data_IF_566114999509
#
_entry.id   IF_566114999509
#
_cell.length_a   1.000
_cell.length_b   1.000
_cell.length_c   1.000
_cell.angle_alpha   90.00
_cell.angle_beta   90.00
_cell.angle_gamma   90.00
#
_symmetry.space_group_name_H-M   'P 1'
#
loop_
_entity.id
_entity.type
_entity.pdbx_description
1 polymer ?
#
# COMPACT_ATOMS: atom_id res chain seq x y z
N UNK A 1 -20.48 0.67 19.26
CA UNK A 1 -21.48 1.31 18.26
C UNK A 1 -21.23 2.24 16.85
N UNK A 2 -20.97 2.09 15.78
CA UNK A 2 -20.39 2.42 14.81
C UNK A 2 -20.91 3.47 14.57
N UNK A 3 -20.28 4.95 14.82
CA UNK A 3 -20.96 6.03 14.57
C UNK A 3 -21.29 5.79 12.83
N UNK A 4 -22.57 6.62 12.89
CA UNK A 4 -22.63 7.02 11.51
C UNK A 4 -21.81 7.95 10.96
N UNK A 5 -21.05 7.31 10.32
CA UNK A 5 -19.80 8.62 9.48
C UNK A 5 -20.56 8.37 8.30
N UNK A 6 -20.91 9.83 8.03
CA UNK A 6 -21.35 9.77 6.83
C UNK A 6 -20.10 9.34 5.60
N UNK A 7 -20.57 8.80 4.59
CA UNK A 7 -19.29 8.32 3.53
C UNK A 7 -18.61 9.01 3.29
N UNK A 8 -18.70 10.15 3.52
CA UNK A 8 -18.44 11.37 2.57
C UNK A 8 -17.38 12.27 3.14
N UNK A 9 -16.55 11.50 4.41
CA UNK A 9 -15.02 12.46 4.85
C UNK A 9 -14.13 10.57 5.55
N UNK A 10 -13.01 11.25 5.33
CA UNK A 10 -12.14 10.78 5.89
C UNK A 10 -11.76 10.85 7.52
N UNK A 11 -11.86 10.46 8.11
CA UNK A 11 -11.83 10.73 9.47
C UNK A 11 -10.57 11.10 9.76
N UNK A 12 -10.49 12.26 10.96
CA UNK A 12 -9.11 12.99 11.30
C UNK A 12 -8.18 11.54 12.33
N UNK A 13 -6.92 11.73 11.83
CA UNK A 13 -6.02 10.68 12.07
C UNK A 13 -6.27 10.67 14.01
N UNK A 14 -6.28 11.51 14.76
CA UNK A 14 -6.55 11.51 16.14
C UNK A 14 -7.25 10.52 16.33
N UNK A 15 -8.69 10.54 15.54
CA UNK A 15 -9.92 9.57 16.20
C UNK A 15 -9.38 8.44 15.60
N UNK A 16 -8.45 7.57 15.44
CA UNK A 16 -8.09 6.61 14.53
C UNK A 16 -7.35 5.66 15.75
N UNK A 17 -7.99 4.23 16.01
CA UNK A 17 -7.60 3.56 17.05
C UNK A 17 -6.69 2.23 16.47
N UNK A 18 -5.30 3.03 16.70
CA UNK A 18 -3.86 1.93 16.38
C UNK A 18 -3.40 0.71 17.25
N UNK A 19 -3.68 -0.18 16.69
CA UNK A 19 -2.60 -1.28 17.55
C UNK A 19 -1.22 -0.83 17.30
N UNK A 20 -0.92 -0.85 18.82
CA UNK A 20 0.26 -0.97 18.93
C UNK A 20 1.14 -2.20 18.82
N UNK A 21 2.53 -1.60 17.88
CA UNK A 21 3.15 -2.72 17.69
C UNK A 21 2.57 -3.69 16.34
N UNK A 22 1.38 -3.00 15.32
CA UNK A 22 0.55 -3.78 14.15
C UNK A 22 2.25 -3.83 13.40
N UNK A 23 1.80 -5.01 12.64
CA UNK A 23 2.68 -5.57 11.36
C UNK A 23 2.91 -4.12 10.40
N UNK A 24 2.22 -3.22 10.15
CA UNK A 24 1.84 -2.46 8.92
C UNK A 24 0.29 -1.77 9.56
N UNK A 25 0.12 -0.87 9.02
CA UNK A 25 -1.06 0.33 8.57
C UNK A 25 -0.88 0.37 7.54
N UNK A 26 -2.32 -0.19 6.73
CA UNK A 26 -3.08 -0.58 5.40
C UNK A 26 -3.72 0.64 5.28
N UNK A 27 -3.48 1.87 3.90
CA UNK A 27 -5.21 2.46 3.85
C UNK A 27 -5.14 2.64 2.11
N UNK A 28 -6.01 2.79 1.42
CA UNK A 28 -6.14 3.35 0.40
C UNK A 28 -6.12 4.57 0.16
N UNK A 29 -5.26 5.60 -0.68
CA UNK A 29 -4.86 7.11 -0.97
C UNK A 29 -6.48 7.83 -1.39
N UNK A 30 -6.67 6.52 -2.22
CA UNK A 30 -7.91 7.27 -3.02
C UNK A 30 -9.00 6.25 -2.90
N UNK A 31 -9.82 6.46 -2.69
CA UNK A 31 -11.33 5.12 -2.75
C UNK A 31 -11.94 5.84 -3.84
N UNK A 32 -12.51 4.71 -4.82
CA UNK A 32 -12.93 5.47 -6.04
C UNK A 32 -14.52 5.39 -6.19
N UNK A 33 -14.86 4.75 -5.23
CA UNK A 33 -16.66 4.76 -5.37
C UNK A 33 -17.30 5.90 -4.39
N UNK A 34 -16.84 6.29 -3.55
CA UNK A 34 -17.14 7.25 -2.53
C UNK A 34 -16.22 8.65 -3.32
N UNK A 35 -15.47 8.28 -3.90
CA UNK A 35 -14.47 9.68 -4.32
C UNK A 35 -14.13 10.62 -3.41
N UNK A 36 -13.31 9.35 -2.13
CA UNK A 36 -12.90 10.15 -0.92
C UNK A 36 -11.09 9.62 -1.36
N UNK A 37 -10.27 10.71 -1.30
CA UNK A 37 -9.11 10.89 -1.45
C UNK A 37 -8.29 11.88 -0.34
N UNK A 38 -7.03 10.84 0.31
CA UNK A 38 -6.17 11.27 0.99
C UNK A 38 -5.60 12.67 0.51
N UNK A 39 -5.59 13.53 1.15
CA UNK A 39 -4.70 14.77 0.98
C UNK A 39 -3.43 14.97 2.01
N UNK A 40 -3.09 13.77 2.87
CA UNK A 40 -2.01 14.01 3.62
C UNK A 40 -2.07 12.10 3.82
N UNK A 41 -0.36 12.37 4.52
CA UNK A 41 0.08 10.77 4.58
C UNK A 41 -0.27 10.40 5.62
N UNK A 42 -0.83 9.26 6.81
CA UNK A 42 -0.84 9.17 7.37
C UNK A 42 0.31 8.88 8.74
N UNK A 43 0.78 9.57 9.80
CA UNK A 43 1.96 9.63 10.79
C UNK A 43 1.77 8.18 11.58
N UNK A 44 2.80 7.45 11.16
CA UNK A 44 2.21 5.72 11.90
C UNK A 44 3.37 5.18 12.86
N UNK A 45 4.08 6.32 13.25
CA UNK A 45 5.64 6.14 13.65
C UNK A 45 6.26 5.08 13.24
N UNK A 46 7.31 4.07 13.97
CA UNK A 46 7.99 3.54 13.73
C UNK A 46 7.07 2.02 13.05
N UNK A 47 5.34 1.87 12.85
CA UNK A 47 4.58 1.01 12.08
C UNK A 47 4.49 1.18 10.62
N UNK A 48 5.60 0.54 9.97
CA UNK A 48 5.26 0.24 8.43
C UNK A 48 3.96 0.99 7.63
N UNK A 49 3.79 1.97 7.00
CA UNK A 49 2.68 2.21 6.48
C UNK A 49 2.37 1.40 5.00
N UNK A 50 1.86 0.82 4.49
CA UNK A 50 1.40 0.27 3.19
C UNK A 50 0.16 0.72 3.03
N UNK A 51 0.42 1.42 1.41
CA UNK A 51 -0.82 2.00 0.77
C UNK A 51 -1.12 1.15 -0.87
N UNK A 52 -2.30 1.31 -0.77
CA UNK A 52 -2.70 0.88 -2.08
C UNK A 52 -3.15 2.53 -3.29
N UNK A 53 -2.36 2.65 -3.93
CA UNK A 53 -2.33 3.62 -5.14
C UNK A 53 -3.07 3.32 -6.42
N UNK A 54 -3.70 2.72 -6.29
CA UNK A 54 -4.24 1.59 -7.75
C UNK A 54 -4.67 2.79 -8.72
N UNK A 55 -5.75 3.82 -8.19
CA UNK A 55 -6.86 5.07 -9.02
C UNK A 55 -5.98 6.08 -8.56
N UNK A 56 -5.02 6.40 -8.09
CA UNK A 56 -3.70 7.69 -8.38
C UNK A 56 -2.45 7.79 -7.88
N UNK A 57 -1.75 6.54 -8.37
CA UNK A 57 -0.57 6.39 -8.54
C UNK A 57 -0.24 7.38 -9.92
N UNK A 58 1.08 7.81 -9.69
CA UNK A 58 1.45 8.73 -10.80
C UNK A 58 0.50 10.10 -11.30
N UNK A 59 -0.28 10.56 -10.68
CA UNK A 59 -1.11 11.14 -10.57
C UNK A 59 -0.57 12.67 -10.01
N UNK A 60 0.46 12.66 -9.54
CA UNK A 60 0.73 13.46 -8.70
C UNK A 60 2.55 13.05 -8.02
N UNK A 61 3.62 13.73 -7.79
CA UNK A 61 4.59 13.54 -7.02
C UNK A 61 4.37 13.22 -5.23
N UNK A 62 4.69 12.17 -4.81
CA UNK A 62 4.85 11.47 -4.29
C UNK A 62 6.22 11.14 -2.86
N UNK A 63 6.57 11.41 -1.81
CA UNK A 63 7.48 11.06 -1.12
C UNK A 63 7.49 10.10 -1.09
N UNK A 64 8.55 9.08 -1.56
CA UNK A 64 8.19 7.18 -1.21
C UNK A 64 8.43 6.67 -0.18
N UNK A 65 9.83 7.50 0.53
CA UNK A 65 10.54 7.33 1.67
C UNK A 65 9.35 7.17 2.92
N UNK A 66 8.17 7.71 2.54
CA UNK A 66 7.24 7.64 3.90
C UNK A 66 6.74 6.22 3.98
N UNK A 67 6.39 5.16 2.87
CA UNK A 67 6.01 4.24 2.51
C UNK A 67 6.72 2.38 3.25
N UNK A 68 6.49 2.29 3.88
CA UNK A 68 6.64 0.82 3.66
C UNK A 68 6.71 0.08 2.34
N UNK A 69 5.35 -0.08 1.76
CA UNK A 69 5.03 -0.56 0.74
C UNK A 69 4.07 -0.01 -0.13
N UNK A 70 4.36 0.57 -1.22
CA UNK A 70 3.12 0.91 -2.38
C UNK A 70 2.98 -0.21 -3.26
N UNK A 71 1.29 -0.55 -3.74
CA UNK A 71 0.94 -1.19 -4.53
C UNK A 71 -0.09 -0.67 -5.12
N UNK A 72 0.26 -0.65 -6.24
CA UNK A 72 -0.83 -0.10 -7.49
C UNK A 72 -1.44 -1.06 -8.91
N UNK A 73 -2.46 -1.46 -9.15
CA UNK A 73 -3.12 -1.87 -10.37
C UNK A 73 -3.03 -1.13 -10.88
N UNK A 74 -2.57 -1.55 -12.39
CA UNK A 74 -1.98 -0.58 -13.43
C UNK A 74 -3.44 -0.26 -14.36
N UNK A 75 -4.43 -1.20 -14.21
CA UNK A 75 -6.21 -0.91 -14.81
C UNK A 75 -7.03 0.68 -14.55
N UNK A 76 -6.80 1.14 -13.40
CA UNK A 76 -7.11 2.69 -13.77
C UNK A 76 -6.94 3.74 -13.81
N UNK A 77 -5.10 4.17 -13.27
CA UNK A 77 -4.50 5.25 -13.49
C UNK A 77 -3.30 5.35 -14.58
N UNK A 78 -2.70 3.86 -14.76
CA UNK A 78 -1.49 3.53 -15.45
C UNK A 78 -1.87 2.88 -17.08
N UNK A 79 -2.92 1.60 -17.01
CA UNK A 79 -3.18 0.98 -18.16
C UNK A 79 -3.82 0.19 -18.20
N UNK A 80 -4.10 -0.97 -19.05
CA UNK A 80 -5.25 -1.71 -18.85
C UNK A 80 -5.00 -3.29 -17.82
N UNK A 81 -5.58 -3.62 -17.41
CA UNK A 81 -5.55 -4.67 -16.70
C UNK A 81 -4.19 -6.03 -16.55
N UNK A 82 -4.01 -7.32 -16.23
CA UNK A 82 -3.11 -6.96 -16.32
C UNK A 82 -1.49 -7.51 -15.46
N UNK A 83 -1.77 -6.37 -14.88
CA UNK A 83 -0.05 -5.95 -14.17
C UNK A 83 -0.20 -4.99 -12.91
N UNK A 84 0.35 -5.61 -12.02
CA UNK A 84 0.56 -4.60 -10.51
C UNK A 84 1.70 -3.91 -10.24
N UNK A 85 2.49 -2.68 -10.34
CA UNK A 85 3.47 -2.14 -9.63
C UNK A 85 3.31 -2.21 -7.71
N UNK A 86 4.45 -2.53 -7.85
CA UNK A 86 4.84 -2.82 -5.98
C UNK A 86 5.77 -1.86 -5.77
N UNK A 87 6.04 -1.49 -4.64
CA UNK A 87 7.61 -0.69 -4.75
C UNK A 87 7.21 -1.17 -3.16
N UNK A 88 8.27 -1.61 -2.76
CA UNK A 88 8.56 -2.14 -1.15
C UNK A 88 9.91 -1.98 -0.74
N UNK A 89 10.46 -1.17 0.47
CA UNK A 89 11.50 -1.24 1.43
C UNK A 89 12.09 -2.11 1.66
N UNK A 90 13.20 -2.30 1.33
CA UNK A 90 14.47 -3.11 1.32
C UNK A 90 14.23 -3.84 2.80
N UNK A 91 14.41 -2.90 4.24
CA UNK A 91 14.34 -3.74 4.86
C UNK A 91 13.25 -4.91 5.57
N UNK A 92 12.30 -4.45 4.58
CA UNK A 92 10.99 -5.56 4.52
C UNK A 92 10.95 -6.57 4.00
N UNK A 93 12.20 -6.92 3.11
CA UNK A 93 12.08 -8.16 2.14
C UNK A 93 12.80 -9.24 3.06
N UNK A 94 12.63 -10.58 2.96
CA UNK A 94 13.22 -11.20 3.83
C UNK A 94 12.57 -11.97 4.81
N UNK A 95 11.73 -11.08 5.68
CA UNK A 95 10.28 -11.73 6.57
C UNK A 95 9.09 -12.23 5.86
N UNK A 96 9.56 -12.90 4.97
CA UNK A 96 7.88 -14.14 4.37
C UNK A 96 8.27 -15.09 5.33
N UNK A 97 6.86 -15.73 5.56
CA UNK A 97 6.25 -16.68 6.74
C UNK A 97 7.23 -17.70 5.63
N UNK A 98 7.77 -19.13 6.75
CA UNK A 98 8.58 -20.11 6.63
C UNK A 98 7.56 -21.03 5.08
N UNK A 99 6.10 -20.87 5.29
CA UNK A 99 5.13 -21.61 4.54
C UNK A 99 4.99 -20.93 2.93
N UNK A 100 5.34 -19.59 2.85
CA UNK A 100 4.88 -18.62 2.13
C UNK A 100 5.73 -19.19 0.68
N UNK A 101 4.47 -19.64 -0.27
CA UNK A 101 4.88 -20.55 -1.63
C UNK A 101 6.14 -18.76 -2.14
N UNK A 102 7.30 -19.50 -2.74
CA UNK A 102 8.00 -18.80 -3.57
C UNK A 102 7.38 -17.54 -4.20
N UNK A 103 6.47 -17.95 -5.05
CA UNK A 103 5.69 -16.96 -5.87
C UNK A 103 5.19 -15.64 -5.40
N UNK A 104 5.17 -15.70 -3.94
CA UNK A 104 4.30 -14.93 -3.02
C UNK A 104 5.54 -13.84 -2.51
N UNK A 105 6.98 -14.96 -2.05
CA UNK A 105 8.09 -14.13 -1.96
C UNK A 105 8.75 -12.86 -2.23
N UNK A 106 8.32 -11.30 -1.87
CA UNK A 106 8.62 -10.39 -2.52
C UNK A 106 10.58 -10.56 -2.49
N UNK A 107 11.17 -10.84 -1.58
CA UNK A 107 12.70 -11.04 -1.58
C UNK A 107 13.18 -12.21 -3.21
N UNK A 108 12.32 -13.10 -3.26
CA UNK A 108 12.64 -13.94 -4.68
C UNK A 108 12.60 -13.03 -6.15
N UNK A 109 11.45 -12.03 -5.42
CA UNK A 109 11.00 -11.41 -6.63
C UNK A 109 12.26 -10.17 -7.00
N UNK A 110 12.78 -9.50 -5.69
CA UNK A 110 13.56 -8.60 -5.45
C UNK A 110 15.14 -9.05 -6.02
N UNK A 111 15.43 -10.07 -5.62
CA UNK A 111 16.85 -10.57 -5.95
C UNK A 111 16.63 -11.09 -7.06
N UNK A 112 15.67 -11.65 -8.00
CA UNK A 112 15.84 -11.66 -9.39
C UNK A 112 15.33 -10.29 -10.36
N UNK A 113 15.36 -9.34 -9.71
CA UNK A 113 15.18 -8.04 -10.72
C UNK A 113 14.36 -7.87 -11.34
N UNK A 114 12.78 -8.38 -10.55
CA UNK A 114 11.38 -8.59 -10.76
C UNK A 114 10.96 -9.63 -11.78
N UNK A 115 12.39 -11.01 -12.57
CA UNK A 115 11.71 -11.49 -13.98
C UNK A 115 12.01 -12.83 -13.09
N UNK A 116 11.76 -13.10 -11.65
CA UNK A 116 11.32 -14.72 -11.44
C UNK A 116 11.10 -15.61 -12.74
N UNK A 117 9.51 -15.09 -12.87
CA UNK A 117 8.94 -16.08 -14.22
C UNK A 117 9.14 -15.76 -15.87
N UNK A 118 9.96 -14.85 -15.80
CA UNK A 118 10.24 -14.31 -16.87
C UNK A 118 11.71 -15.31 -17.84
N UNK A 119 11.45 -16.05 -18.84
CA UNK A 119 12.56 -17.25 -19.66
C UNK A 119 13.49 -16.19 -19.76
#
# INVERSE_FOLDING_TARGET
TAKPYDYLAIPGQNEWNLTKNAAYVHYASNETIGGLQFDWVPQTGDVPLVVDMSSDILSRPIDVSQFGLIYAGAQKNIGPSGLVVVIVREDLLGHARSSCPTMLDYKVSADNGSMYNTP
#
